data_IF_315497138726
#
_entry.id   IF_315497138726
#
_cell.length_a   1.000
_cell.length_b   1.000
_cell.length_c   1.000
_cell.angle_alpha   90.00
_cell.angle_beta   90.00
_cell.angle_gamma   90.00
#
_symmetry.space_group_name_H-M   'P 1'
#
loop_
_entity.id
_entity.type
_entity.pdbx_description
1 polymer ?
#
# COMPACT_ATOMS: atom_id res chain seq x y z
N UNK A 1 16.24 16.82 71.35
CA UNK A 1 15.41 17.92 70.11
C UNK A 1 16.57 17.99 69.34
N UNK A 2 16.52 17.71 68.56
CA UNK A 2 17.67 18.67 67.24
C UNK A 2 16.83 19.21 66.15
N UNK A 3 17.39 20.13 66.27
CA UNK A 3 16.74 21.60 64.60
C UNK A 3 17.15 21.02 63.56
N UNK A 4 16.39 21.60 62.90
CA UNK A 4 16.37 21.11 61.21
C UNK A 4 17.80 21.64 60.31
N UNK A 5 18.05 20.76 59.37
CA UNK A 5 18.66 21.37 58.21
C UNK A 5 18.28 21.50 57.07
N UNK A 6 17.52 22.78 56.35
CA UNK A 6 16.68 23.07 55.15
C UNK A 6 17.88 22.53 54.01
N UNK A 7 17.04 21.77 53.53
CA UNK A 7 18.15 21.54 51.93
C UNK A 7 18.03 23.06 51.29
N UNK A 8 19.06 23.01 51.01
CA UNK A 8 19.88 24.44 50.09
C UNK A 8 19.12 23.92 48.89
N UNK A 9 18.75 25.03 48.05
CA UNK A 9 18.78 24.55 46.24
C UNK A 9 19.94 23.88 45.73
N UNK A 10 20.09 23.60 44.98
CA UNK A 10 21.07 22.61 44.51
C UNK A 10 22.04 23.95 43.62
N UNK A 11 23.14 24.09 44.07
CA UNK A 11 24.09 24.73 43.62
C UNK A 11 24.39 23.87 42.02
N UNK A 12 24.87 24.63 40.67
CA UNK A 12 24.89 24.26 39.75
C UNK A 12 26.18 23.32 39.48
N UNK A 13 26.76 22.62 40.40
CA UNK A 13 28.03 22.32 39.91
C UNK A 13 28.33 20.37 40.32
N UNK A 14 26.67 19.91 41.30
CA UNK A 14 26.92 18.52 41.57
C UNK A 14 25.81 17.76 40.13
N UNK A 15 25.24 17.89 39.47
CA UNK A 15 24.87 16.83 38.47
C UNK A 15 25.56 15.95 38.11
N UNK A 16 25.96 14.98 38.30
CA UNK A 16 26.63 13.87 37.48
C UNK A 16 27.17 13.81 36.29
N UNK A 17 27.79 12.80 36.09
CA UNK A 17 28.01 12.59 34.35
C UNK A 17 27.05 11.83 34.10
N UNK A 18 26.73 11.63 32.70
CA UNK A 18 25.39 10.76 31.84
C UNK A 18 26.36 9.60 31.89
N UNK A 19 27.32 9.00 31.83
CA UNK A 19 28.13 8.13 31.88
C UNK A 19 27.64 7.09 33.40
N UNK A 20 26.98 7.01 34.33
CA UNK A 20 27.71 6.23 35.23
C UNK A 20 26.19 6.05 35.80
N UNK A 21 25.60 5.54 35.01
CA UNK A 21 24.10 4.68 35.75
C UNK A 21 23.90 3.10 35.66
N UNK A 22 23.22 2.87 36.80
CA UNK A 22 23.08 1.35 37.21
C UNK A 22 21.37 1.25 37.47
N UNK A 23 20.88 0.51 37.94
CA UNK A 23 19.29 0.01 37.92
C UNK A 23 18.97 0.53 39.47
N UNK A 24 17.58 0.50 39.59
CA UNK A 24 17.11 1.54 40.90
C UNK A 24 16.85 0.11 41.90
N UNK A 25 17.35 0.91 43.09
CA UNK A 25 17.08 0.06 44.45
C UNK A 25 16.03 0.63 45.30
N UNK A 26 15.10 1.58 44.23
CA UNK A 26 13.64 1.86 45.61
C UNK A 26 12.90 0.82 45.60
N UNK A 27 12.05 0.54 46.65
CA UNK A 27 11.22 -0.26 47.08
C UNK A 27 10.23 -0.88 45.61
N UNK A 28 9.13 0.73 45.54
CA UNK A 28 8.53 0.55 44.64
C UNK A 28 8.42 0.47 43.37
N UNK A 29 10.11 0.43 42.79
CA UNK A 29 10.74 0.35 42.03
C UNK A 29 11.44 -0.83 41.37
N UNK A 30 11.20 -1.40 42.81
CA UNK A 30 11.80 -2.75 42.43
C UNK A 30 10.52 -3.75 42.16
N UNK A 31 9.47 -3.88 42.78
CA UNK A 31 8.08 -4.19 43.23
C UNK A 31 7.38 -3.70 41.91
N UNK A 32 7.62 -2.20 41.39
CA UNK A 32 7.14 -2.38 39.68
C UNK A 32 7.67 -3.30 38.32
N UNK A 33 8.92 -3.42 39.06
CA UNK A 33 9.73 -4.40 37.74
C UNK A 33 9.93 -5.71 38.20
N UNK A 34 9.38 -5.88 39.22
CA UNK A 34 8.99 -7.64 39.29
C UNK A 34 7.68 -7.57 38.97
N UNK A 35 6.51 -6.86 39.62
CA UNK A 35 4.88 -7.00 38.64
C UNK A 35 5.40 -7.03 37.24
N UNK A 36 5.77 -5.76 36.64
CA UNK A 36 5.74 -5.73 35.23
C UNK A 36 6.55 -6.76 34.63
N UNK A 37 7.20 -7.31 35.09
CA UNK A 37 8.33 -8.43 34.66
C UNK A 37 7.20 -10.20 34.67
N UNK A 38 6.22 -9.98 35.26
CA UNK A 38 5.46 -10.97 35.65
C UNK A 38 3.90 -11.00 34.54
N UNK A 39 4.30 -9.48 33.51
CA UNK A 39 3.10 -9.52 32.92
C UNK A 39 3.30 -9.97 31.59
N UNK A 40 2.26 -10.30 30.69
CA UNK A 40 2.64 -10.45 29.57
C UNK A 40 2.75 -9.34 28.89
N UNK A 41 3.45 -9.18 27.64
CA UNK A 41 3.67 -8.91 26.62
C UNK A 41 2.53 -7.50 25.89
N UNK A 42 1.42 -7.65 26.36
CA UNK A 42 0.59 -7.00 26.06
C UNK A 42 -0.23 -6.49 27.46
N UNK A 43 -0.05 -6.70 28.29
CA UNK A 43 -0.07 -5.59 29.48
C UNK A 43 0.99 -5.21 29.88
N UNK A 44 2.12 -5.79 29.92
CA UNK A 44 3.35 -4.99 29.60
C UNK A 44 2.69 -3.65 28.95
N UNK A 45 2.20 -3.65 27.51
CA UNK A 45 2.03 -2.56 26.83
C UNK A 45 0.87 -1.41 27.52
N UNK A 46 0.16 -2.02 27.72
CA UNK A 46 -1.45 -1.44 28.44
C UNK A 46 -0.76 -0.65 29.59
N UNK A 47 -0.12 -1.06 30.06
CA UNK A 47 0.60 -0.28 31.98
C UNK A 47 1.39 0.57 31.51
N UNK A 48 2.14 0.18 30.29
CA UNK A 48 3.02 1.52 29.82
C UNK A 48 2.37 2.89 29.50
N UNK A 49 0.91 2.35 28.67
CA UNK A 49 0.22 3.31 27.89
C UNK A 49 -0.18 4.16 28.87
N UNK A 50 -0.32 3.11 30.24
CA UNK A 50 -1.47 4.26 31.16
C UNK A 50 -0.52 4.98 32.48
N UNK A 51 0.95 4.56 32.07
CA UNK A 51 1.95 4.80 33.25
C UNK A 51 3.19 5.41 32.42
N UNK A 52 3.28 6.48 32.27
CA UNK A 52 4.56 6.98 31.99
C UNK A 52 5.70 6.72 32.89
N UNK A 53 6.26 5.58 33.21
CA UNK A 53 6.78 5.25 34.27
C UNK A 53 7.17 4.06 34.32
N UNK A 54 8.54 3.58 33.86
CA UNK A 54 9.44 2.54 34.48
C UNK A 54 11.10 3.38 34.63
N UNK A 55 10.86 3.86 35.95
CA UNK A 55 12.36 4.44 36.54
C UNK A 55 13.53 4.19 36.68
N UNK A 56 13.85 4.85 35.89
CA UNK A 56 15.52 5.05 36.00
C UNK A 56 16.19 5.49 37.09
N UNK A 57 16.85 5.48 37.96
CA UNK A 57 17.55 5.87 39.12
C UNK A 57 19.57 6.17 39.02
N UNK A 58 19.72 6.96 39.85
CA UNK A 58 21.50 7.27 39.66
C UNK A 58 21.27 6.84 41.28
N UNK A 59 22.34 6.01 41.72
CA UNK A 59 22.90 6.04 42.70
C UNK A 59 21.91 4.76 43.62
N UNK A 60 22.08 4.83 45.15
CA UNK A 60 20.99 4.90 46.08
C UNK A 60 19.79 5.50 46.13
N UNK A 61 19.52 6.93 45.33
CA UNK A 61 19.09 7.68 45.84
C UNK A 61 17.80 8.39 45.22
N UNK A 62 18.03 8.56 44.17
CA UNK A 62 17.40 9.84 42.88
C UNK A 62 16.92 9.20 41.46
N UNK A 63 15.57 9.07 41.40
CA UNK A 63 14.60 8.52 40.65
C UNK A 63 14.35 10.13 39.61
N UNK A 64 14.34 9.70 37.95
CA UNK A 64 13.76 10.76 37.00
C UNK A 64 12.77 11.25 37.45
N UNK A 65 11.81 10.48 37.52
CA UNK A 65 10.54 10.78 38.15
C UNK A 65 10.22 11.59 39.79
N UNK A 66 11.18 11.36 40.64
CA UNK A 66 11.52 11.67 41.91
C UNK A 66 12.50 13.10 41.97
N UNK A 67 12.77 13.43 40.65
CA UNK A 67 13.90 14.38 40.57
C UNK A 67 12.16 16.11 40.25
N UNK A 68 12.89 16.88 41.65
CA UNK A 68 12.33 17.78 41.17
C UNK A 68 12.30 18.77 40.16
N UNK A 69 11.17 19.32 39.50
CA UNK A 69 11.37 20.42 38.15
C UNK A 69 12.50 21.27 38.23
N UNK A 70 12.65 21.78 39.55
CA UNK A 70 14.08 23.01 39.12
C UNK A 70 15.45 21.86 38.80
N UNK A 71 15.72 20.61 39.00
CA UNK A 71 16.93 20.23 39.09
C UNK A 71 16.60 19.34 37.52
N UNK A 72 15.16 18.71 36.91
CA UNK A 72 15.24 18.55 35.69
C UNK A 72 15.72 19.64 35.06
N UNK A 73 15.74 21.01 34.85
CA UNK A 73 15.79 22.05 34.49
C UNK A 73 16.72 22.21 34.12
N UNK A 74 17.69 22.39 35.32
CA UNK A 74 19.12 22.10 35.59
C UNK A 74 19.58 21.70 34.76
N UNK A 75 19.25 20.00 34.56
CA UNK A 75 20.03 19.09 33.90
C UNK A 75 19.71 19.19 32.80
N UNK A 76 18.21 19.84 32.04
CA UNK A 76 18.06 19.96 30.56
C UNK A 76 19.39 21.40 30.18
N UNK A 77 19.21 21.85 30.88
CA UNK A 77 20.37 23.29 30.75
C UNK A 77 21.67 22.85 30.37
N UNK A 78 22.40 21.74 31.55
CA UNK A 78 23.38 21.12 31.69
C UNK A 78 23.70 20.06 29.93
N UNK A 79 22.77 19.70 29.82
CA UNK A 79 23.23 18.99 28.63
C UNK A 79 23.09 19.75 27.17
N UNK A 80 22.38 20.89 27.34
CA UNK A 80 22.49 22.09 26.52
C UNK A 80 23.59 22.37 25.98
N UNK A 81 23.95 22.58 27.66
CA UNK A 81 25.35 23.20 27.35
C UNK A 81 26.46 22.78 27.19
N UNK A 82 26.36 21.03 27.54
CA UNK A 82 27.28 20.09 26.78
C UNK A 82 27.25 19.92 25.38
N UNK A 83 25.99 20.15 24.44
CA UNK A 83 26.06 19.81 23.30
C UNK A 83 26.86 21.38 22.67
N UNK A 84 26.64 22.31 23.29
CA UNK A 84 27.16 24.06 22.52
C UNK A 84 28.41 23.60 22.53
N UNK A 85 29.15 22.86 23.97
CA UNK A 85 31.29 22.59 24.12
C UNK A 85 31.20 20.95 22.74
N UNK A 86 30.19 20.66 21.90
CA UNK A 86 30.69 19.46 21.63
C UNK A 86 31.37 18.39 22.22
N UNK A 87 30.33 18.05 23.60
CA UNK A 87 31.13 16.90 24.41
C UNK A 87 30.44 16.13 23.92
N UNK A 88 30.51 14.61 24.00
CA UNK A 88 29.97 13.07 23.10
C UNK A 88 29.09 12.93 24.54
N UNK A 89 27.65 12.73 24.16
CA UNK A 89 26.88 11.74 25.09
C UNK A 89 26.89 10.37 24.89
N UNK A 90 27.59 9.51 24.13
CA UNK A 90 27.81 8.57 24.14
C UNK A 90 27.47 7.64 25.20
N UNK A 91 26.40 6.43 25.08
CA UNK A 91 26.38 5.76 26.08
C UNK A 91 25.65 6.40 27.04
N UNK A 92 25.29 7.70 27.11
CA UNK A 92 24.64 8.55 28.14
C UNK A 92 23.69 8.25 28.47
N UNK A 93 22.83 7.85 29.72
CA UNK A 93 21.65 7.30 30.38
C UNK A 93 20.41 8.49 30.27
N UNK A 94 19.77 8.86 29.61
CA UNK A 94 18.57 9.80 29.26
C UNK A 94 17.43 9.26 29.69
N UNK A 95 17.31 8.31 30.14
CA UNK A 95 15.99 7.90 30.35
C UNK A 95 15.06 8.59 30.70
N UNK A 96 13.73 8.68 30.08
CA UNK A 96 12.43 9.45 30.42
C UNK A 96 13.07 11.19 30.43
N UNK A 97 14.03 11.60 30.28
CA UNK A 97 14.28 12.55 30.14
C UNK A 97 13.75 13.52 29.42
N UNK A 98 13.28 14.57 29.57
CA UNK A 98 12.44 15.94 29.23
C UNK A 98 13.19 17.13 28.20
N UNK A 99 13.27 16.75 26.70
CA UNK A 99 13.78 17.87 26.07
C UNK A 99 13.16 18.14 25.22
N UNK A 100 11.67 18.49 25.53
CA UNK A 100 11.25 18.79 24.40
C UNK A 100 11.22 20.40 23.98
N UNK A 101 11.46 20.63 22.76
CA UNK A 101 11.96 21.73 21.87
C UNK A 101 13.67 21.66 21.95
N UNK A 102 14.47 21.22 22.45
CA UNK A 102 15.96 21.06 22.85
C UNK A 102 16.19 21.07 21.47
N UNK A 103 17.69 22.14 21.49
CA UNK A 103 18.76 22.03 20.17
C UNK A 103 19.76 21.27 21.06
N UNK A 104 19.75 20.00 19.80
CA UNK A 104 20.65 18.82 20.26
C UNK A 104 21.19 18.20 18.87
N UNK A 105 21.50 18.98 18.18
CA UNK A 105 22.26 19.35 16.37
C UNK A 105 23.17 18.82 16.75
N UNK A 106 24.42 17.58 15.68
CA UNK A 106 25.24 17.16 15.64
C UNK A 106 25.76 16.29 16.45
N UNK A 107 24.83 16.33 17.77
CA UNK A 107 25.44 15.81 19.39
C UNK A 107 25.17 13.87 19.02
N UNK A 108 26.58 13.57 19.67
CA UNK A 108 26.66 12.55 19.79
C UNK A 108 26.00 11.09 20.95
N UNK A 109 24.58 10.77 20.13
CA UNK A 109 24.12 9.73 21.21
C UNK A 109 24.35 8.19 20.75
N UNK A 110 25.52 8.01 20.64
CA UNK A 110 26.07 6.47 20.25
C UNK A 110 25.61 5.30 20.92
N UNK A 111 25.23 4.59 21.18
CA UNK A 111 24.79 4.37 22.09
C UNK A 111 23.70 4.35 23.45
N UNK A 112 23.52 5.78 23.24
CA UNK A 112 23.19 5.99 24.25
C UNK A 112 21.56 5.69 24.93
N UNK A 113 21.23 5.69 26.22
CA UNK A 113 19.49 5.29 26.44
C UNK A 113 18.93 6.33 26.43
N UNK A 114 17.92 6.44 25.81
CA UNK A 114 16.99 7.54 25.92
C UNK A 114 15.58 6.94 25.81
N UNK A 115 15.45 6.21 26.31
CA UNK A 115 14.07 4.82 26.64
C UNK A 115 13.16 6.00 27.53
N UNK A 116 11.89 6.46 26.81
CA UNK A 116 11.17 7.09 27.27
C UNK A 116 11.37 8.42 26.93
N UNK A 117 12.43 8.80 26.80
CA UNK A 117 12.33 10.50 26.54
C UNK A 117 11.61 11.09 25.82
N UNK A 118 11.42 12.60 26.30
CA UNK A 118 10.59 13.08 25.76
C UNK A 118 11.65 14.31 25.06
N UNK A 119 11.21 13.67 23.53
CA UNK A 119 12.33 14.78 22.69
C UNK A 119 11.28 15.35 21.49
N UNK A 120 10.32 15.44 21.56
CA UNK A 120 9.26 16.28 21.02
C UNK A 120 9.39 17.60 20.84
N UNK A 121 9.71 17.80 18.98
CA UNK A 121 10.13 19.00 18.83
C UNK A 121 11.37 19.34 19.09
N UNK A 122 12.34 17.90 19.74
CA UNK A 122 13.73 18.43 19.70
C UNK A 122 14.39 18.59 18.19
N UNK A 123 15.73 19.47 18.18
CA UNK A 123 16.31 19.66 16.82
C UNK A 123 17.66 19.05 16.83
N UNK A 124 17.34 17.30 16.18
CA UNK A 124 18.12 16.15 16.33
C UNK A 124 18.94 16.31 14.79
N UNK A 125 18.96 17.42 14.29
CA UNK A 125 19.49 17.72 13.36
C UNK A 125 21.17 16.64 13.04
N UNK A 126 21.11 15.85 11.83
CA UNK A 126 22.53 15.08 12.04
C UNK A 126 23.36 14.43 13.14
N UNK A 127 22.25 14.49 13.96
CA UNK A 127 22.89 14.08 15.63
C UNK A 127 23.36 12.04 15.46
N UNK A 128 24.19 11.48 16.09
CA UNK A 128 24.59 10.21 16.10
C UNK A 128 23.69 10.04 17.15
N UNK A 129 22.79 8.91 16.90
CA UNK A 129 22.36 8.14 17.57
C UNK A 129 22.29 6.07 17.34
N UNK A 130 23.30 6.13 17.07
CA UNK A 130 23.59 4.93 16.08
C UNK A 130 23.46 3.82 17.62
N UNK A 131 22.84 2.86 17.25
CA UNK A 131 22.54 1.62 18.45
C UNK A 131 21.97 2.34 19.95
N UNK A 132 21.34 3.77 19.93
CA UNK A 132 20.83 4.33 20.91
C UNK A 132 19.68 3.51 21.19
N UNK A 133 19.22 3.43 22.64
CA UNK A 133 17.89 2.66 23.07
C UNK A 133 16.61 3.89 23.32
N UNK A 134 16.03 3.55 22.06
CA UNK A 134 14.86 4.96 22.05
C UNK A 134 13.62 4.55 22.39
N UNK A 135 13.28 3.00 22.85
CA UNK A 135 12.39 2.50 22.94
C UNK A 135 11.04 3.12 23.80
N UNK A 136 10.09 3.73 23.22
CA UNK A 136 9.06 4.43 23.80
C UNK A 136 9.28 5.63 23.47
N UNK A 137 10.43 6.30 23.08
CA UNK A 137 10.49 7.69 23.28
C UNK A 137 9.54 8.68 22.42
N UNK A 138 9.43 9.65 22.88
CA UNK A 138 8.40 10.45 21.98
C UNK A 138 9.28 11.80 21.36
N UNK A 139 9.45 11.42 20.22
CA UNK A 139 9.85 12.21 19.24
C UNK A 139 9.54 12.75 18.12
N UNK A 140 7.89 12.99 18.68
CA UNK A 140 6.89 13.91 17.98
C UNK A 140 7.44 14.81 17.13
N UNK A 141 7.08 15.61 15.43
CA UNK A 141 7.43 16.60 15.10
C UNK A 141 9.28 17.01 15.81
N UNK A 142 9.77 15.96 15.77
CA UNK A 142 11.49 16.23 15.76
C UNK A 142 12.16 16.45 14.11
N UNK A 143 13.05 17.30 14.48
CA UNK A 143 13.99 17.30 13.71
C UNK A 143 15.10 16.51 13.56
N UNK A 144 14.76 14.97 12.83
CA UNK A 144 16.21 14.22 12.70
C UNK A 144 16.57 14.02 11.09
N UNK A 145 16.66 14.99 10.52
CA UNK A 145 17.08 15.09 9.27
C UNK A 145 18.26 14.72 9.21
N UNK A 146 18.73 13.72 8.16
CA UNK A 146 20.42 13.39 8.03
C UNK A 146 21.10 12.81 9.51
N UNK A 147 19.61 12.19 10.28
CA UNK A 147 20.64 11.72 11.79
C UNK A 147 20.72 10.06 11.27
N UNK A 148 21.63 9.89 12.00
CA UNK A 148 22.42 8.16 12.37
C UNK A 148 21.62 7.91 13.23
N UNK A 149 20.37 6.87 12.28
CA UNK A 149 19.67 6.05 13.55
C UNK A 149 20.10 4.17 13.41
N UNK A 150 21.40 4.39 12.82
CA UNK A 150 21.57 2.92 12.36
C UNK A 150 21.41 1.99 13.79
N UNK A 151 20.84 0.64 13.60
CA UNK A 151 20.63 -0.07 14.65
C UNK A 151 19.97 0.14 16.10
N UNK A 152 19.67 1.78 16.17
CA UNK A 152 19.01 1.96 17.09
C UNK A 152 17.38 1.21 17.17
N UNK A 153 17.62 0.98 18.38
CA UNK A 153 16.11 0.88 19.00
C UNK A 153 14.69 1.44 19.19
N UNK A 154 13.69 1.97 18.11
CA UNK A 154 12.72 3.03 18.17
C UNK A 154 11.35 2.49 18.45
N UNK A 155 11.78 1.00 19.29
CA UNK A 155 10.33 -0.05 19.24
C UNK A 155 9.53 0.78 20.25
N UNK A 156 7.81 0.83 20.02
CA UNK A 156 6.97 1.69 20.26
C UNK A 156 7.32 3.26 20.28
N UNK A 157 8.31 3.52 19.52
CA UNK A 157 8.56 5.52 19.78
C UNK A 157 7.59 5.63 18.95
N UNK A 158 7.24 7.31 19.60
CA UNK A 158 5.97 8.23 18.71
C UNK A 158 7.27 9.07 17.94
N UNK A 159 7.02 8.73 16.92
CA UNK A 159 7.86 9.72 15.66
C UNK A 159 6.34 10.45 14.43
N UNK A 160 5.50 10.50 15.52
CA UNK A 160 4.08 11.11 14.13
C UNK A 160 4.95 12.64 13.86
N UNK A 161 4.76 12.59 12.75
CA UNK A 161 5.28 14.20 11.71
C UNK A 161 6.34 14.24 12.01
N UNK A 162 7.51 13.45 12.39
CA UNK A 162 9.03 13.80 12.69
C UNK A 162 9.59 13.70 11.27
N UNK A 163 10.30 14.58 11.28
CA UNK A 163 11.52 14.84 9.55
C UNK A 163 12.76 13.94 9.82
N UNK A 164 12.54 13.12 8.86
CA UNK A 164 13.71 11.97 8.79
C UNK A 164 14.38 11.91 7.41
N UNK A 165 14.52 12.98 6.72
CA UNK A 165 14.69 13.52 5.63
C UNK A 165 16.31 12.69 5.25
N UNK A 166 16.80 11.52 4.41
CA UNK A 166 17.87 11.66 4.68
C UNK A 166 18.09 10.51 5.81
N UNK A 167 17.31 10.30 6.47
CA UNK A 167 18.56 10.01 7.81
C UNK A 167 18.85 8.34 7.58
N UNK A 168 19.65 8.37 8.02
CA UNK A 168 19.94 6.46 8.35
C UNK A 168 19.25 5.50 9.04
N UNK A 169 18.73 5.02 8.79
CA UNK A 169 17.17 3.79 10.04
C UNK A 169 17.79 2.32 9.54
N UNK A 170 19.08 2.13 8.80
CA UNK A 170 19.20 0.94 8.57
C UNK A 170 19.35 0.15 9.70
N UNK A 171 18.87 -0.98 9.50
CA UNK A 171 18.96 -2.20 10.26
C UNK A 171 18.12 -1.74 11.90
N UNK A 172 16.90 -0.59 11.57
CA UNK A 172 16.60 0.00 13.19
C UNK A 172 15.69 -0.42 13.34
N UNK A 173 14.93 -0.80 14.70
CA UNK A 173 13.88 -1.55 15.36
C UNK A 173 13.42 -0.74 15.89
N UNK A 174 11.76 -1.04 14.78
CA UNK A 174 10.92 0.24 14.57
C UNK A 174 9.38 -0.65 14.95
N UNK A 175 9.05 -1.81 15.86
CA UNK A 175 8.30 -2.56 15.90
C UNK A 175 7.16 -1.33 16.64
N UNK A 176 5.98 -1.82 16.04
CA UNK A 176 4.85 -1.19 16.89
C UNK A 176 5.10 0.56 16.76
N UNK A 177 6.39 0.91 15.77
CA UNK A 177 6.40 2.74 16.39
C UNK A 177 5.52 3.28 15.33
N UNK A 178 5.23 4.57 15.78
CA UNK A 178 4.06 5.46 15.35
C UNK A 178 4.93 6.20 14.26
N UNK A 179 4.74 6.20 12.74
CA UNK A 179 5.66 7.17 11.83
C UNK A 179 4.49 7.56 11.20
N UNK A 180 3.29 8.19 11.74
CA UNK A 180 2.36 8.76 10.96
C UNK A 180 2.73 9.94 10.91
N UNK A 181 2.25 10.47 9.32
CA UNK A 181 2.62 11.80 8.20
C UNK A 181 4.34 11.95 9.23
N UNK A 182 5.40 11.38 9.37
CA UNK A 182 6.14 11.08 8.97
C UNK A 182 7.36 11.62 7.89
N UNK A 183 8.17 12.45 7.35
CA UNK A 183 8.55 12.75 6.54
C UNK A 183 10.30 11.77 6.30
N UNK A 184 10.10 10.69 5.95
CA UNK A 184 11.19 9.64 5.27
C UNK A 184 11.54 9.84 4.30
N UNK A 185 11.40 11.12 3.24
CA UNK A 185 11.98 10.76 1.82
C UNK A 185 13.95 10.33 2.00
N UNK A 186 14.41 9.90 1.15
CA UNK A 186 15.26 9.31 1.03
C UNK A 186 16.30 9.12 2.19
N UNK A 187 15.15 8.67 3.12
CA UNK A 187 15.41 7.92 4.01
C UNK A 187 16.20 6.38 3.62
N UNK A 188 17.33 5.79 4.73
CA UNK A 188 17.86 4.61 4.62
C UNK A 188 16.90 3.70 5.64
N UNK A 189 16.24 3.23 5.09
CA UNK A 189 15.78 1.77 5.54
C UNK A 189 16.06 0.30 5.31
N UNK A 190 16.94 0.10 5.14
CA UNK A 190 17.59 -1.01 4.50
C UNK A 190 17.38 -1.98 5.52
N UNK A 191 16.68 -3.40 5.45
CA UNK A 191 16.72 -4.04 6.57
C UNK A 191 16.48 -3.28 8.00
N UNK A 192 15.61 -2.48 7.92
CA UNK A 192 14.62 -2.32 8.96
C UNK A 192 13.75 -2.60 9.43
N UNK A 193 13.20 -3.18 11.10
CA UNK A 193 12.57 -3.91 11.45
C UNK A 193 11.04 -3.22 12.23
N UNK A 194 9.95 -2.94 11.02
CA UNK A 194 8.98 -2.31 11.06
C UNK A 194 7.34 -2.86 10.98
N UNK A 195 7.64 -4.11 11.99
CA UNK A 195 6.37 -5.22 12.24
C UNK A 195 5.41 -4.10 12.84
N UNK A 196 4.71 -4.88 12.48
CA UNK A 196 2.87 -3.45 13.38
C UNK A 196 3.18 -2.35 13.05
N UNK A 197 3.98 -1.35 12.43
CA UNK A 197 4.53 -0.17 12.67
C UNK A 197 3.42 0.93 11.88
N UNK A 198 3.48 1.58 12.12
CA UNK A 198 2.36 3.01 11.95
C UNK A 198 2.67 3.99 11.18
N UNK A 199 2.69 3.85 9.39
CA UNK A 199 3.20 4.30 8.60
C UNK A 199 2.31 5.37 8.27
N UNK A 200 1.19 5.37 8.69
CA UNK A 200 0.01 6.06 7.74
C UNK A 200 0.26 7.61 7.02
N UNK A 201 0.04 7.46 6.23
CA UNK A 201 0.29 8.98 5.70
C UNK A 201 2.03 9.62 5.52
N UNK A 202 2.75 8.84 6.09
CA UNK A 202 3.82 9.03 5.79
C UNK A 202 4.63 9.29 4.08
N UNK A 203 5.72 10.02 4.10
CA UNK A 203 6.27 10.25 3.00
C UNK A 203 7.32 9.58 3.21
N UNK A 204 7.49 8.67 1.81
CA UNK A 204 8.63 7.72 1.82
C UNK A 204 9.80 7.22 0.66
N UNK A 205 9.08 8.81 -0.36
CA UNK A 205 9.46 9.01 -2.31
C UNK A 205 11.04 8.74 -1.73
N UNK A 206 11.22 8.19 -2.77
CA UNK A 206 12.46 7.83 -3.02
C UNK A 206 13.36 6.99 -1.46
N UNK A 207 12.84 6.74 -0.67
CA UNK A 207 13.47 6.03 0.63
C UNK A 207 14.01 4.63 0.01
N UNK A 208 15.12 4.32 0.84
CA UNK A 208 15.58 2.74 0.91
C UNK A 208 14.68 1.69 1.63
N UNK A 209 13.76 0.76 0.92
CA UNK A 209 13.17 -0.29 2.02
C UNK A 209 13.98 -1.61 1.59
N UNK A 210 15.04 -1.68 1.12
CA UNK A 210 15.46 -2.88 0.56
C UNK A 210 15.46 -3.66 1.81
N UNK A 211 14.46 -5.04 1.91
CA UNK A 211 15.04 -5.84 2.53
C UNK A 211 13.99 -5.97 3.92
N UNK A 212 13.14 -5.17 3.95
CA UNK A 212 12.67 -4.50 5.15
C UNK A 212 11.89 -5.36 5.61
N UNK A 213 11.48 -5.59 6.86
CA UNK A 213 10.30 -6.07 7.34
C UNK A 213 9.19 -5.20 7.98
N UNK A 214 8.35 -5.63 6.98
CA UNK A 214 7.34 -4.73 7.13
C UNK A 214 5.52 -5.29 7.24
N UNK A 215 5.82 -6.88 7.76
CA UNK A 215 4.95 -7.63 8.38
C UNK A 215 3.79 -6.43 9.43
N UNK A 216 2.08 -6.67 8.57
CA UNK A 216 1.29 -5.81 9.64
C UNK A 216 1.51 -4.46 9.57
N UNK A 217 2.08 -3.82 8.68
CA UNK A 217 2.71 -2.60 8.83
C UNK A 217 1.33 -1.45 8.49
N UNK A 218 1.04 -0.25 8.52
CA UNK A 218 0.30 0.54 8.22
C UNK A 218 0.79 1.53 6.94
N UNK A 219 0.40 1.51 5.93
CA UNK A 219 1.10 2.02 4.89
C UNK A 219 0.20 2.89 4.35
N UNK A 220 -1.50 3.06 5.16
CA UNK A 220 -2.52 3.52 4.18
C UNK A 220 -2.07 4.54 3.82
N UNK A 221 -2.27 5.55 2.63
CA UNK A 221 -1.97 6.58 1.90
C UNK A 221 -0.57 7.33 1.97
N UNK A 222 0.10 6.14 2.55
CA UNK A 222 1.79 6.92 2.16
C UNK A 222 1.69 7.00 0.49
N UNK A 223 2.97 7.59 0.74
CA UNK A 223 3.59 8.27 -0.40
C UNK A 223 5.15 7.25 -0.48
N UNK A 224 5.23 6.48 -1.34
CA UNK A 224 6.41 5.26 -1.19
C UNK A 224 6.79 5.29 -3.08
N UNK A 225 6.60 6.58 -3.70
CA UNK A 225 6.92 7.47 -4.91
C UNK A 225 8.55 6.65 -5.31
N UNK A 226 9.13 6.20 -6.40
CA UNK A 226 10.54 6.15 -6.69
C UNK A 226 11.29 5.12 -5.22
N UNK A 227 10.21 4.44 -4.37
CA UNK A 227 11.08 4.04 -3.33
C UNK A 227 11.63 2.67 -3.77
N UNK A 228 12.74 1.86 -3.01
CA UNK A 228 13.25 0.76 -3.12
C UNK A 228 12.82 -0.64 -2.16
N UNK A 229 11.88 -0.92 -2.67
CA UNK A 229 11.26 -2.21 -1.73
C UNK A 229 11.81 -3.62 -2.18
N UNK A 230 12.50 -3.72 -2.85
CA UNK A 230 13.48 -4.50 -3.40
C UNK A 230 13.47 -5.91 -2.05
N UNK A 231 12.92 -7.23 -2.83
CA UNK A 231 13.35 -8.28 -0.86
C UNK A 231 12.23 -8.13 0.13
N UNK A 232 11.44 -6.76 0.17
CA UNK A 232 10.93 -6.58 1.40
C UNK A 232 9.93 -7.19 1.71
N UNK A 233 9.22 -7.45 3.01
CA UNK A 233 8.45 -8.74 3.38
C UNK A 233 6.96 -7.52 3.75
N UNK A 234 6.23 -7.44 2.93
CA UNK A 234 4.94 -6.74 2.78
C UNK A 234 3.62 -7.94 3.25
N UNK A 235 4.18 -8.65 4.18
CA UNK A 235 3.13 -9.49 4.73
C UNK A 235 2.10 -9.10 5.46
N UNK A 236 0.75 -9.34 5.01
CA UNK A 236 -0.32 -8.56 5.95
C UNK A 236 -0.52 -6.95 6.13
N UNK A 237 0.39 -6.72 5.55
CA UNK A 237 0.61 -4.84 5.52
C UNK A 237 -0.89 -4.29 4.76
N UNK A 238 -0.94 -3.20 5.02
CA UNK A 238 -2.10 -2.20 4.75
C UNK A 238 -1.36 -1.05 3.89
N UNK A 239 -1.26 -1.35 2.26
CA UNK A 239 -1.06 -0.30 1.51
C UNK A 239 -2.33 0.81 0.83
N UNK A 240 -3.35 0.32 1.48
CA UNK A 240 -4.91 0.70 0.79
C UNK A 240 -4.58 2.43 0.91
N UNK A 241 -4.42 2.48 -1.02
CA UNK A 241 -4.71 3.92 -1.45
C UNK A 241 -2.80 4.58 -1.79
N UNK A 242 -1.97 3.63 -1.07
CA UNK A 242 -0.82 4.21 -1.27
C UNK A 242 -0.54 4.67 -2.69
N UNK A 243 0.42 5.45 -2.88
CA UNK A 243 1.13 5.99 -3.74
C UNK A 243 2.85 5.30 -4.02
N UNK A 244 2.48 3.89 -4.94
CA UNK A 244 3.84 3.10 -5.68
C UNK A 244 4.43 3.82 -7.26
N UNK A 245 4.24 4.57 -7.37
CA UNK A 245 4.55 5.36 -8.57
C UNK A 245 6.10 5.02 -8.69
N UNK A 246 6.28 4.58 -9.72
CA UNK A 246 8.03 4.10 -9.91
C UNK A 246 9.00 3.28 -9.01
N UNK A 247 7.85 2.70 -7.80
CA UNK A 247 8.88 1.60 -6.76
C UNK A 247 9.62 0.62 -7.22
N UNK A 248 10.57 0.09 -6.90
CA UNK A 248 10.61 -0.84 -7.45
C UNK A 248 10.52 -2.16 -5.69
N UNK A 249 9.33 -3.02 -6.38
CA UNK A 249 8.78 -3.82 -5.78
C UNK A 249 9.34 -5.48 -6.04
N UNK A 250 10.46 -5.48 -6.86
CA UNK A 250 11.17 -6.95 -6.92
C UNK A 250 11.39 -7.71 -6.09
N UNK A 251 10.88 -8.90 -5.86
CA UNK A 251 11.26 -10.02 -4.94
C UNK A 251 10.51 -10.06 -3.89
N UNK A 252 9.52 -8.54 -3.75
CA UNK A 252 8.85 -8.39 -2.38
C UNK A 252 7.54 -9.33 -2.01
N UNK A 253 7.56 -9.67 -0.85
CA UNK A 253 6.60 -10.71 -0.51
C UNK A 253 4.96 -9.69 -0.08
N UNK A 254 4.08 -10.27 -0.78
CA UNK A 254 2.79 -9.31 -0.56
C UNK A 254 1.52 -10.64 0.07
N UNK A 255 1.96 -11.79 0.53
CA UNK A 255 1.35 -12.55 1.33
C UNK A 255 0.22 -11.89 2.00
N UNK A 256 -1.51 -11.69 1.74
CA UNK A 256 -2.02 -11.48 2.23
C UNK A 256 -2.23 -10.14 2.20
N UNK A 257 -0.82 -8.69 2.03
CA UNK A 257 -1.44 -7.86 1.98
C UNK A 257 -2.34 -7.03 1.16
N UNK A 258 -2.96 -5.89 1.95
CA UNK A 258 -3.89 -5.11 0.95
C UNK A 258 -3.81 -3.71 0.25
N UNK A 259 -3.79 -4.47 -0.67
CA UNK A 259 -3.45 -3.39 -1.93
C UNK A 259 -4.59 -2.44 -2.77
N UNK A 260 -5.50 -2.28 -1.95
CA UNK A 260 -6.86 -1.47 -2.48
C UNK A 260 -6.55 -0.09 -3.02
N UNK A 261 -6.95 0.43 -4.38
CA UNK A 261 -6.45 1.76 -4.22
C UNK A 261 -5.39 2.27 -4.16
N UNK A 262 -4.05 1.20 -4.33
CA UNK A 262 -2.99 1.72 -4.67
C UNK A 262 -2.80 2.35 -6.47
N UNK A 263 -1.59 3.18 -6.06
CA UNK A 263 -1.34 3.83 -7.56
C UNK A 263 0.23 3.15 -8.04
N UNK A 264 0.09 2.57 -9.10
CA UNK A 264 0.88 1.40 -9.18
C UNK A 264 2.04 1.76 -10.60
N UNK A 265 1.54 2.87 -11.02
CA UNK A 265 1.98 3.90 -12.54
C UNK A 265 4.15 3.26 -12.24
N UNK A 266 4.55 2.87 -13.29
CA UNK A 266 5.68 2.65 -13.46
C UNK A 266 6.05 1.52 -12.12
N UNK A 267 5.56 0.80 -11.85
CA UNK A 267 6.04 0.19 -10.34
C UNK A 267 6.61 -1.60 -11.37
N UNK A 268 8.01 -1.77 -10.61
CA UNK A 268 8.82 -3.04 -11.13
C UNK A 268 8.30 -3.94 -9.88
N UNK A 269 7.64 -4.68 -10.70
CA UNK A 269 6.86 -6.38 -10.16
C UNK A 269 7.74 -7.50 -10.55
N UNK A 270 9.04 -7.72 -10.67
CA UNK A 270 9.73 -9.10 -11.65
C UNK A 270 9.99 -9.75 -10.17
N UNK A 271 9.46 -10.96 -10.34
CA UNK A 271 9.67 -11.85 -9.15
C UNK A 271 9.18 -11.93 -7.97
N UNK A 272 7.99 -10.95 -7.80
CA UNK A 272 7.39 -10.32 -6.55
C UNK A 272 6.44 -11.66 -5.99
N UNK A 273 6.05 -11.72 -4.85
CA UNK A 273 5.54 -13.12 -4.48
C UNK A 273 4.26 -12.80 -3.75
N UNK A 274 3.24 -14.12 -3.86
CA UNK A 274 2.20 -13.88 -3.41
C UNK A 274 1.11 -12.71 -3.72
N UNK A 275 1.49 -12.02 -4.79
CA UNK A 275 0.24 -11.08 -5.10
C UNK A 275 -0.62 -11.95 -5.93
N UNK A 276 -1.80 -11.40 -5.56
CA UNK A 276 -3.01 -11.75 -6.06
C UNK A 276 -4.10 -10.47 -6.73
N UNK A 277 -4.91 -10.82 -7.59
CA UNK A 277 -5.83 -10.18 -7.88
C UNK A 277 -7.02 -9.44 -6.79
N UNK A 278 -7.26 -10.12 -6.15
CA UNK A 278 -7.68 -9.87 -5.07
C UNK A 278 -7.70 -8.61 -4.04
N UNK A 279 -6.57 -8.60 -3.82
CA UNK A 279 -5.37 -7.86 -2.84
C UNK A 279 -5.52 -6.42 -3.73
N UNK A 280 -4.95 -6.41 -5.03
CA UNK A 280 -5.18 -5.38 -6.02
C UNK A 280 -6.26 -4.70 -6.02
N UNK A 281 -7.70 -5.48 -6.20
CA UNK A 281 -8.95 -5.13 -6.55
C UNK A 281 -9.74 -3.33 -6.17
N UNK A 282 -9.62 -2.62 -7.09
CA UNK A 282 -9.53 -1.29 -7.01
C UNK A 282 -11.15 -1.19 -6.89
N UNK A 283 -11.85 -1.13 -6.05
CA UNK A 283 -12.81 -1.23 -5.55
C UNK A 283 -13.49 0.31 -5.34
N UNK A 284 -13.17 1.62 -5.69
CA UNK A 284 -13.31 2.83 -5.98
C UNK A 284 -13.24 3.18 -7.10
N UNK A 285 -14.52 3.63 -7.78
CA UNK A 285 -14.30 4.35 -8.51
C UNK A 285 -13.61 5.99 -8.66
N UNK A 286 -12.47 6.15 -8.82
CA UNK A 286 -11.76 7.42 -8.69
C UNK A 286 -11.95 8.16 -9.73
N UNK A 287 -13.54 9.00 -10.16
CA UNK A 287 -13.71 9.85 -11.25
C UNK A 287 -12.40 10.54 -11.53
N UNK A 288 -12.26 10.28 -12.92
CA UNK A 288 -11.75 10.84 -14.21
C UNK A 288 -10.66 11.33 -14.00
N UNK A 289 -9.58 11.29 -13.10
CA UNK A 289 -8.09 12.19 -13.42
C UNK A 289 -7.16 11.67 -13.75
N UNK A 290 -6.59 10.51 -13.52
CA UNK A 290 -5.41 9.25 -13.89
C UNK A 290 -5.83 7.97 -14.30
N UNK A 291 -6.81 8.15 -15.45
CA UNK A 291 -6.95 6.35 -16.10
C UNK A 291 -5.27 6.38 -16.96
N UNK A 292 -4.61 7.28 -16.91
CA UNK A 292 -3.32 6.88 -17.88
C UNK A 292 -2.32 6.07 -16.55
N UNK A 293 -2.69 6.54 -15.67
CA UNK A 293 -2.01 5.36 -13.93
C UNK A 293 -2.73 4.15 -14.27
N UNK A 294 -3.67 4.03 -14.37
CA UNK A 294 -4.30 2.78 -13.79
C UNK A 294 -4.04 1.96 -15.53
N UNK A 295 -4.28 2.77 -16.42
CA UNK A 295 -4.30 1.61 -17.30
C UNK A 295 -2.42 1.01 -17.22
N UNK A 296 -1.35 1.70 -17.19
CA UNK A 296 -0.02 1.36 -17.10
C UNK A 296 0.05 0.48 -15.39
N UNK A 297 -0.83 0.48 -14.69
CA UNK A 297 -0.78 -0.48 -13.78
C UNK A 297 -1.37 -1.77 -13.80
N UNK A 298 -2.62 -2.12 -14.67
CA UNK A 298 -3.02 -3.44 -15.68
C UNK A 298 -1.98 -3.87 -16.28
N UNK A 299 -1.50 -3.24 -16.74
CA UNK A 299 -0.48 -3.85 -17.82
C UNK A 299 0.53 -3.92 -17.41
N UNK A 300 0.83 -3.60 -16.13
CA UNK A 300 1.99 -4.32 -15.58
C UNK A 300 1.69 -5.52 -14.86
N UNK A 301 0.45 -5.61 -13.98
CA UNK A 301 -0.10 -6.62 -13.37
C UNK A 301 -0.25 -7.60 -14.18
N UNK A 302 -0.94 -7.49 -15.54
CA UNK A 302 -1.38 -8.16 -16.73
C UNK A 302 0.12 -9.17 -17.13
N UNK A 303 1.40 -8.65 -17.21
CA UNK A 303 2.83 -8.86 -17.65
C UNK A 303 2.96 -10.13 -16.21
N UNK A 304 2.88 -9.64 -15.01
CA UNK A 304 3.45 -10.02 -13.40
C UNK A 304 2.59 -11.29 -13.80
N UNK A 305 1.39 -11.54 -13.63
CA UNK A 305 0.46 -12.55 -13.60
C UNK A 305 0.61 -13.69 -14.98
N UNK A 306 0.86 -13.33 -16.03
CA UNK A 306 1.31 -13.67 -17.11
C UNK A 306 2.70 -14.73 -16.62
N UNK A 307 3.53 -13.97 -16.28
CA UNK A 307 5.26 -14.85 -16.09
C UNK A 307 4.97 -15.22 -14.50
N UNK A 308 3.86 -15.37 -13.80
CA UNK A 308 3.52 -16.48 -12.62
C UNK A 308 2.80 -17.58 -13.09
N UNK A 309 2.31 -17.80 -14.02
CA UNK A 309 1.35 -18.48 -14.70
C UNK A 309 -0.11 -18.20 -13.77
N UNK A 310 -0.43 -17.26 -13.28
CA UNK A 310 -1.64 -17.33 -12.73
C UNK A 310 -3.25 -15.98 -13.84
N UNK A 311 -3.56 -17.49 -14.80
CA UNK A 311 -4.10 -17.28 -15.89
C UNK A 311 -5.45 -16.47 -15.73
N UNK A 312 -6.18 -16.87 -14.62
CA UNK A 312 -7.49 -16.32 -14.07
C UNK A 312 -6.93 -14.40 -13.38
N UNK A 313 -6.08 -14.51 -13.22
CA UNK A 313 -5.58 -13.40 -12.40
C UNK A 313 -5.52 -12.21 -13.64
N UNK A 314 -4.32 -12.94 -14.42
CA UNK A 314 -4.17 -12.47 -15.81
C UNK A 314 -5.75 -11.99 -16.86
N UNK A 315 -6.22 -12.86 -16.69
CA UNK A 315 -7.48 -12.29 -17.66
C UNK A 315 -8.41 -10.99 -16.70
N UNK A 316 -8.12 -11.07 -15.81
CA UNK A 316 -9.03 -10.23 -14.78
C UNK A 316 -8.18 -8.70 -15.02
N UNK A 317 -7.18 -8.68 -15.18
CA UNK A 317 -6.23 -7.77 -15.31
C UNK A 317 -6.51 -7.17 -16.85
N UNK A 318 -6.04 -8.12 -17.54
CA UNK A 318 -6.22 -7.82 -18.90
C UNK A 318 -7.80 -6.95 -19.41
N UNK A 319 -9.06 -7.78 -18.89
CA UNK A 319 -10.15 -6.91 -19.30
C UNK A 319 -9.85 -5.70 -18.27
N UNK A 320 -9.89 -5.16 -17.54
CA UNK A 320 -9.86 -4.05 -16.45
C UNK A 320 -8.44 -2.97 -17.47
N UNK A 321 -7.46 -3.67 -18.34
CA UNK A 321 -6.99 -3.21 -18.94
C UNK A 321 -7.46 -2.51 -20.50
N UNK A 322 -7.98 -2.97 -20.95
CA UNK A 322 -9.17 -3.60 -22.26
C UNK A 322 -10.50 -1.79 -21.60
N UNK A 323 -10.98 -2.29 -20.59
CA UNK A 323 -11.66 -1.09 -20.25
C UNK A 323 -10.87 -0.02 -19.84
N UNK A 324 -10.04 0.55 -19.72
CA UNK A 324 -9.00 1.98 -19.57
C UNK A 324 -8.70 2.49 -20.71
N UNK A 325 -8.27 1.38 -21.65
CA UNK A 325 -8.17 1.64 -23.12
C UNK A 325 -9.57 2.44 -23.62
N UNK A 326 -10.60 1.47 -23.49
CA UNK A 326 -12.25 2.08 -24.09
C UNK A 326 -12.24 3.65 -23.40
N UNK A 327 -12.05 3.50 -22.33
CA UNK A 327 -12.33 5.41 -21.52
C UNK A 327 -11.55 5.94 -22.17
N UNK A 328 -10.01 5.81 -22.16
CA UNK A 328 -9.08 6.47 -22.98
C UNK A 328 -9.44 6.90 -24.25
N UNK A 329 -10.17 6.08 -25.46
CA UNK A 329 -10.07 6.51 -26.32
C UNK A 329 -11.33 7.26 -26.59
N UNK A 330 -12.47 7.40 -25.93
CA UNK A 330 -13.80 8.17 -26.09
C UNK A 330 -12.94 9.49 -25.20
N UNK A 331 -12.38 9.65 -24.62
CA UNK A 331 -11.49 10.91 -23.90
C UNK A 331 -10.72 11.42 -25.12
N UNK A 332 -9.56 10.87 -25.83
CA UNK A 332 -9.10 11.61 -27.00
C UNK A 332 -9.94 11.48 -28.19
N UNK A 333 -11.41 11.35 -28.22
CA UNK A 333 -12.07 11.45 -29.65
C UNK A 333 -11.72 10.36 -30.24
N UNK A 334 -11.25 9.45 -30.16
CA UNK A 334 -10.65 8.20 -30.78
C UNK A 334 -12.37 7.92 -31.23
N UNK A 335 -13.46 7.92 -32.06
CA UNK A 335 -14.58 7.34 -32.19
C UNK A 335 -14.22 5.73 -32.98
N UNK A 336 -13.71 5.59 -33.77
CA UNK A 336 -13.43 4.28 -34.27
C UNK A 336 -12.63 3.35 -33.52
N UNK A 337 -11.71 3.80 -32.28
CA UNK A 337 -10.81 2.61 -32.17
C UNK A 337 -11.93 2.37 -30.26
N UNK A 338 -12.85 3.69 -29.78
CA UNK A 338 -13.17 3.14 -28.80
C UNK A 338 -15.13 2.34 -29.42
N UNK A 339 -15.11 2.78 -30.88
CA UNK A 339 -16.25 1.92 -30.91
C UNK A 339 -16.20 0.53 -31.39
N UNK A 340 -14.73 0.00 -31.65
CA UNK A 340 -14.14 -1.32 -31.92
C UNK A 340 -14.09 -1.69 -30.42
N UNK A 341 -13.68 -0.92 -29.46
CA UNK A 341 -13.60 -1.69 -27.70
C UNK A 341 -14.92 -1.65 -27.36
N UNK A 342 -15.84 -0.97 -27.35
CA UNK A 342 -17.04 -1.50 -27.14
C UNK A 342 -17.85 -2.28 -27.56
N UNK A 343 -17.38 -2.70 -29.23
CA UNK A 343 -18.44 -3.68 -29.36
C UNK A 343 -17.70 -5.41 -29.30
N UNK A 344 -16.43 -5.05 -28.79
CA UNK A 344 -15.92 -6.36 -28.08
C UNK A 344 -15.89 -6.33 -26.65
N UNK A 345 -16.08 -5.11 -25.64
CA UNK A 345 -16.40 -5.23 -24.51
C UNK A 345 -18.32 -6.17 -24.75
N UNK A 346 -19.10 -5.56 -24.97
CA UNK A 346 -20.29 -6.00 -25.10
C UNK A 346 -20.43 -7.26 -25.68
N UNK A 347 -20.00 -7.91 -26.86
CA UNK A 347 -19.95 -9.41 -27.80
C UNK A 347 -19.38 -10.20 -27.14
N UNK A 348 -18.19 -9.76 -26.20
CA UNK A 348 -17.14 -10.96 -26.08
C UNK A 348 -16.35 -10.55 -24.37
N UNK A 349 -16.81 -9.81 -23.74
CA UNK A 349 -16.07 -9.36 -22.59
C UNK A 349 -14.62 -9.21 -23.20
N UNK A 350 -14.15 -8.66 -24.27
CA UNK A 350 -12.78 -8.96 -24.68
C UNK A 350 -12.38 -9.88 -25.10
N UNK A 351 -13.31 -11.39 -25.03
CA UNK A 351 -12.63 -12.29 -25.35
C UNK A 351 -12.63 -13.24 -23.75
N UNK A 352 -12.71 -12.58 -22.65
CA UNK A 352 -12.79 -13.66 -21.53
C UNK A 352 -14.61 -14.17 -21.15
N UNK A 353 -15.63 -13.81 -21.69
CA UNK A 353 -16.87 -14.27 -21.59
C UNK A 353 -17.60 -14.55 -22.50
N UNK A 354 -17.21 -15.98 -22.74
CA UNK A 354 -17.87 -16.71 -23.79
C UNK A 354 -19.61 -16.61 -23.50
N UNK A 355 -20.17 -16.77 -22.28
CA UNK A 355 -21.60 -16.68 -22.45
C UNK A 355 -22.24 -15.29 -22.97
N UNK A 356 -21.33 -14.34 -23.16
CA UNK A 356 -22.02 -13.22 -23.61
C UNK A 356 -21.85 -13.10 -25.43
N UNK A 357 -20.41 -14.55 -25.87
CA UNK A 357 -21.04 -13.96 -27.52
C UNK A 357 -22.23 -15.13 -27.59
N UNK A 358 -22.38 -16.55 -26.62
CA UNK A 358 -23.38 -16.96 -26.98
C UNK A 358 -25.34 -16.15 -27.09
N UNK A 359 -25.21 -15.32 -25.89
CA UNK A 359 -26.15 -14.50 -26.02
C UNK A 359 -26.62 -13.60 -26.79
N UNK A 360 -25.59 -13.18 -27.23
CA UNK A 360 -25.65 -11.86 -28.33
C UNK A 360 -25.81 -12.55 -29.97
N UNK A 361 -25.30 -14.06 -30.19
CA UNK A 361 -26.15 -14.64 -30.57
C UNK A 361 -27.20 -15.49 -31.02
N UNK A 362 -27.71 -15.22 -29.57
CA UNK A 362 -29.09 -16.16 -29.47
C UNK A 362 -30.26 -14.38 -29.85
N UNK A 363 -29.57 -13.45 -29.22
CA UNK A 363 -30.45 -12.39 -29.37
C UNK A 363 -30.24 -11.46 -31.07
N UNK A 364 -29.05 -11.79 -31.43
CA UNK A 364 -29.47 -11.35 -33.05
C UNK A 364 -30.57 -12.17 -33.88
N UNK A 365 -30.15 -13.81 -33.68
CA UNK A 365 -31.11 -14.14 -34.23
C UNK A 365 -32.60 -13.99 -34.21
N UNK A 366 -32.95 -14.00 -32.87
CA UNK A 366 -34.26 -13.17 -32.44
C UNK A 366 -35.05 -12.05 -33.42
N UNK A 367 -33.94 -11.06 -33.20
CA UNK A 367 -34.03 -10.00 -33.76
C UNK A 367 -34.13 -9.87 -35.14
N UNK A 368 -33.59 -10.19 -36.24
CA UNK A 368 -34.10 -10.77 -37.46
C UNK A 368 -34.91 -11.71 -37.27
N UNK A 369 -35.18 -12.49 -36.69
CA UNK A 369 -36.62 -13.23 -36.87
C UNK A 369 -38.20 -11.94 -36.86
N UNK A 370 -37.65 -11.32 -35.89
CA UNK A 370 -38.81 -10.71 -35.99
C UNK A 370 -38.86 -9.54 -37.01
N UNK A 371 -37.32 -8.76 -37.50
CA UNK A 371 -37.49 -8.08 -38.50
C UNK A 371 -37.79 -8.78 -39.98
N UNK A 372 -37.90 -10.12 -40.50
CA UNK A 372 -37.72 -11.31 -41.17
C UNK A 372 -39.55 -11.37 -41.18
N UNK A 373 -40.24 -11.18 -39.83
CA UNK A 373 -41.89 -11.61 -39.85
C UNK A 373 -42.28 -10.35 -39.86
N UNK A 374 -41.91 -9.09 -39.74
CA UNK A 374 -42.20 -7.63 -39.86
C UNK A 374 -42.39 -7.59 -41.28
N UNK A 375 -41.56 -7.85 -42.24
CA UNK A 375 -41.45 -7.80 -43.05
C UNK A 375 -42.22 -8.45 -44.96
N UNK A 376 -42.76 -9.55 -43.92
CA UNK A 376 -43.60 -10.73 -44.99
C UNK A 376 -43.17 -11.09 -45.82
N UNK A 377 -41.79 -11.03 -46.81
CA UNK A 377 -41.25 -11.20 -47.65
C UNK A 377 -40.08 -12.28 -47.54
N UNK A 378 -40.52 -13.41 -46.86
CA UNK A 378 -40.14 -14.94 -47.04
C UNK A 378 -40.96 -15.64 -47.71
N UNK A 379 -39.96 -16.63 -48.84
CA UNK A 379 -41.46 -17.42 -49.63
C UNK A 379 -40.26 -18.89 -49.37
N UNK A 380 -41.13 -19.87 -49.56
CA UNK A 380 -40.67 -21.25 -49.85
C UNK A 380 -40.10 -21.44 -50.95
N UNK A 381 -39.19 -22.88 -51.50
CA UNK A 381 -38.97 -22.78 -52.62
C UNK A 381 -39.99 -22.69 -53.86
N UNK A 382 -41.22 -23.16 -53.35
CA UNK A 382 -42.26 -23.17 -54.20
C UNK A 382 -43.26 -21.83 -54.67
N UNK A 383 -42.30 -20.58 -53.91
CA UNK A 383 -43.37 -19.34 -53.88
C UNK A 383 -44.97 -19.37 -53.49
N UNK A 384 -44.36 -20.25 -51.91
CA UNK A 384 -45.43 -19.80 -50.81
C UNK A 384 -44.81 -18.84 -49.94
N UNK A 385 -46.31 -18.05 -49.81
CA UNK A 385 -45.44 -16.73 -48.67
C UNK A 385 -45.58 -17.18 -47.35
N UNK A 386 -44.49 -16.68 -46.29
CA UNK A 386 -44.51 -17.30 -44.71
C UNK A 386 -45.10 -16.19 -44.22
N UNK A 387 -46.07 -16.67 -43.63
CA UNK A 387 -46.84 -15.67 -42.56
C UNK A 387 -46.23 -16.10 -40.84
N UNK A 388 -46.06 -17.10 -40.71
CA UNK A 388 -45.60 -17.94 -39.19
C UNK A 388 -44.40 -17.36 -38.49
N UNK A 389 -44.31 -16.77 -37.69
CA UNK A 389 -43.01 -16.43 -37.10
C UNK A 389 -42.16 -17.67 -36.52
N UNK A 390 -42.30 -18.78 -36.26
CA UNK A 390 -41.58 -19.70 -36.09
C UNK A 390 -40.51 -19.99 -37.61
N UNK A 391 -41.34 -20.04 -38.84
CA UNK A 391 -40.63 -20.41 -39.77
C UNK A 391 -39.03 -18.96 -39.81
N UNK A 392 -39.97 -17.66 -40.02
CA UNK A 392 -38.49 -17.03 -39.92
C UNK A 392 -37.83 -16.99 -39.20
N UNK A 393 -38.15 -17.70 -37.70
CA UNK A 393 -36.79 -17.93 -36.64
C UNK A 393 -36.21 -19.33 -37.41
N UNK A 394 -36.68 -20.13 -37.78
CA UNK A 394 -36.22 -21.42 -38.81
C UNK A 394 -35.03 -20.74 -39.85
N UNK A 395 -35.57 -19.82 -40.19
CA UNK A 395 -34.82 -18.51 -41.33
C UNK A 395 -33.45 -17.99 -41.24
N UNK A 396 -33.65 -17.49 -40.06
CA UNK A 396 -32.68 -17.04 -39.38
C UNK A 396 -31.63 -17.79 -38.49
N UNK A 397 -31.95 -18.86 -37.92
CA UNK A 397 -30.91 -20.24 -37.11
C UNK A 397 -30.30 -20.30 -38.80
N UNK A 398 -30.49 -20.91 -39.64
CA UNK A 398 -30.10 -21.52 -40.91
C UNK A 398 -29.35 -20.24 -41.36
N UNK A 399 -29.82 -18.96 -41.62
CA UNK A 399 -28.54 -17.83 -41.89
C UNK A 399 -27.90 -17.88 -41.45
N UNK A 400 -27.72 -17.67 -40.04
CA UNK A 400 -27.01 -17.04 -39.12
C UNK A 400 -26.04 -18.52 -38.59
N UNK A 401 -26.09 -19.82 -38.75
CA UNK A 401 -25.49 -20.62 -39.05
C UNK A 401 -24.59 -20.41 -39.87
N UNK A 402 -24.66 -19.97 -41.07
CA UNK A 402 -24.08 -19.92 -42.45
C UNK A 402 -24.01 -21.46 -43.34
N UNK A 403 -25.38 -21.81 -42.65
CA UNK A 403 -25.53 -23.34 -43.41
C UNK A 403 -25.92 -23.91 -45.33
N UNK A 404 -25.94 -21.88 -45.55
CA UNK A 404 -26.88 -21.51 -46.98
C UNK A 404 -28.26 -21.90 -46.84
N UNK A 405 -28.95 -21.10 -47.99
CA UNK A 405 -29.95 -20.65 -47.61
C UNK A 405 -31.09 -22.15 -48.01
N UNK A 406 -31.63 -22.76 -46.76
CA UNK A 406 -32.76 -23.83 -46.55
C UNK A 406 -34.10 -23.35 -47.39
N UNK A 407 -35.11 -24.41 -47.22
CA UNK A 407 -35.97 -24.58 -48.24
C UNK A 407 -37.04 -22.59 -48.26
N UNK A 408 -36.75 -21.94 -47.63
CA UNK A 408 -36.92 -20.53 -47.62
C UNK A 408 -36.14 -19.69 -47.71
N UNK A 409 -36.94 -18.83 -48.95
CA UNK A 409 -35.16 -17.78 -49.41
C UNK A 409 -36.59 -16.46 -49.26
N UNK A 410 -35.78 -15.30 -49.31
CA UNK A 410 -36.42 -14.11 -49.26
C UNK A 410 -36.90 -13.72 -50.82
N UNK A 411 -37.74 -13.45 -51.07
CA UNK A 411 -38.60 -13.25 -52.41
C UNK A 411 -37.55 -12.71 -53.33
N UNK A 412 -37.49 -12.62 -54.64
CA UNK A 412 -36.56 -12.43 -55.56
C UNK A 412 -36.55 -10.73 -55.60
N UNK A 413 -37.54 -10.21 -55.37
CA UNK A 413 -37.84 -8.54 -55.82
C UNK A 413 -37.63 -7.79 -54.25
N UNK A 414 -37.25 -8.52 -53.08
CA UNK A 414 -37.38 -7.78 -51.88
C UNK A 414 -35.68 -7.26 -51.63
N UNK A 415 -35.17 -6.19 -52.23
CA UNK A 415 -33.82 -5.93 -51.80
C UNK A 415 -33.66 -6.18 -50.25
N UNK A 416 -34.80 -5.16 -49.84
CA UNK A 416 -34.34 -4.91 -47.83
C UNK A 416 -34.28 -6.26 -47.45
N UNK A 417 -34.60 -7.64 -47.09
CA UNK A 417 -34.79 -8.46 -46.60
C UNK A 417 -33.38 -9.66 -47.41
N UNK A 418 -33.48 -9.36 -48.86
CA UNK A 418 -31.71 -10.16 -48.99
C UNK A 418 -30.38 -9.41 -48.39
N UNK A 419 -30.84 -7.74 -48.18
CA UNK A 419 -29.66 -7.07 -47.51
C UNK A 419 -29.87 -7.87 -46.09
N UNK A 420 -30.98 -7.91 -45.67
CA UNK A 420 -31.33 -8.33 -44.25
C UNK A 420 -30.14 -10.15 -44.03
N UNK A 421 -30.42 -10.63 -44.63
CA UNK A 421 -30.40 -11.77 -44.53
C UNK A 421 -28.53 -11.92 -45.08
N UNK A 422 -28.06 -11.02 -46.03
CA UNK A 422 -26.86 -10.93 -46.30
C UNK A 422 -25.83 -10.70 -45.00
N UNK A 423 -26.59 -9.36 -44.19
CA UNK A 423 -25.85 -8.82 -42.96
C UNK A 423 -26.06 -10.02 -41.96
N UNK A 424 -26.99 -10.75 -41.48
CA UNK A 424 -26.97 -11.58 -40.58
C UNK A 424 -25.70 -12.98 -40.68
N UNK A 425 -25.56 -13.41 -42.24
CA UNK A 425 -24.71 -14.14 -42.56
C UNK A 425 -23.28 -13.97 -41.83
N UNK A 426 -23.23 -12.84 -42.26
CA UNK A 426 -21.88 -11.55 -41.51
C UNK A 426 -21.66 -11.78 -40.37
N UNK A 427 -22.56 -11.52 -39.67
CA UNK A 427 -22.56 -11.49 -38.50
C UNK A 427 -22.41 -13.39 -37.76
N UNK A 428 -23.32 -13.95 -38.29
CA UNK A 428 -22.76 -15.45 -38.49
C UNK A 428 -21.28 -15.76 -37.84
N UNK A 429 -20.78 -15.64 -39.10
CA UNK A 429 -19.24 -15.71 -38.91
C UNK A 429 -18.36 -14.80 -38.27
N UNK A 430 -18.40 -13.74 -37.54
CA UNK A 430 -17.91 -12.84 -36.58
C UNK A 430 -18.29 -13.55 -35.30
N UNK A 431 -19.16 -13.95 -34.87
CA UNK A 431 -19.46 -14.94 -33.62
C UNK A 431 -19.12 -16.12 -33.58
N UNK A 432 -19.29 -16.80 -34.57
CA UNK A 432 -17.96 -18.09 -34.87
C UNK A 432 -16.89 -18.11 -34.78
N UNK A 433 -15.90 -16.72 -35.19
CA UNK A 433 -14.96 -16.64 -34.69
C UNK A 433 -14.41 -16.08 -33.90
N UNK A 434 -15.52 -15.31 -33.44
CA UNK A 434 -15.20 -14.83 -31.47
C UNK A 434 -15.42 -15.80 -31.11
N UNK A 435 -16.32 -16.82 -31.09
CA UNK A 435 -16.46 -18.24 -30.44
C UNK A 435 -15.33 -19.16 -30.20
N UNK A 436 -14.54 -19.33 -31.64
CA UNK A 436 -13.34 -20.08 -31.73
C UNK A 436 -12.36 -19.50 -30.84
N UNK A 437 -12.15 -18.37 -30.84
CA UNK A 437 -10.87 -17.51 -30.57
C UNK A 437 -11.00 -17.75 -28.82
N UNK A 438 -12.39 -17.30 -28.28
CA UNK A 438 -12.43 -17.66 -26.82
C UNK A 438 -12.20 -18.91 -26.49
N UNK A 439 -12.45 -19.76 -26.99
CA UNK A 439 -12.20 -21.68 -26.72
C UNK A 439 -11.06 -22.07 -26.93
N UNK A 440 -10.34 -21.75 -28.38
CA UNK A 440 -8.64 -21.51 -28.59
C UNK A 440 -7.69 -21.21 -27.32
N UNK A 441 -8.23 -19.82 -26.76
CA UNK A 441 -7.57 -19.30 -25.78
C UNK A 441 -7.85 -19.71 -24.51
N UNK A 442 -9.02 -20.07 -24.41
CA UNK A 442 -9.33 -21.20 -22.89
C UNK A 442 -8.78 -22.66 -22.96
N UNK A 443 -8.38 -22.73 -23.55
CA UNK A 443 -7.69 -24.35 -23.68
C UNK A 443 -6.26 -24.08 -24.14
N UNK A 444 -5.74 -22.84 -24.13
CA UNK A 444 -4.46 -22.42 -24.10
C UNK A 444 -3.89 -22.17 -23.47
N UNK A 445 -4.43 -21.65 -21.94
CA UNK A 445 -4.39 -21.70 -20.98
C UNK A 445 -3.97 -22.77 -19.56
#
# INVERSE_FOLDING_TARGET
MAKPRGRKPAEDSNLPDPKVWKWCKHEECQDKVRRFSLLDVKDQQAEMRRSHYLCAVFGEDYCWIHLPEEAKANYKAKIERWVKERRSLQEANLRDATHHEANLRVSNFHKAYLIGANLQKADLWSADLQGAKLWGANLQDGNLEVANLQDANLEVANLQGAYLLGANLQGAYLREANLQKANLREANLQQARLWDANLQQARLSYANLQGAYLTNANLQEADLSGANLQEANLGEANLQKARLWEANLQKADFSKSKLHGCYMYGVLLNDAKYLTWQQVEYTGEEKDKNWMNALDAYRRLKNYFHQQGQYDDEAQAYYRERLMAQRQAWKEKKLGKWFVLFLLNILAGFGEKLWRTVVGAFATILIFSGIYWLAGKLVTNGGEPITKFWHCLYFSVVTFATLGFGDISPALHSTGTQVAAVIEVILGYVFLGMLITIIARKMGR
#
